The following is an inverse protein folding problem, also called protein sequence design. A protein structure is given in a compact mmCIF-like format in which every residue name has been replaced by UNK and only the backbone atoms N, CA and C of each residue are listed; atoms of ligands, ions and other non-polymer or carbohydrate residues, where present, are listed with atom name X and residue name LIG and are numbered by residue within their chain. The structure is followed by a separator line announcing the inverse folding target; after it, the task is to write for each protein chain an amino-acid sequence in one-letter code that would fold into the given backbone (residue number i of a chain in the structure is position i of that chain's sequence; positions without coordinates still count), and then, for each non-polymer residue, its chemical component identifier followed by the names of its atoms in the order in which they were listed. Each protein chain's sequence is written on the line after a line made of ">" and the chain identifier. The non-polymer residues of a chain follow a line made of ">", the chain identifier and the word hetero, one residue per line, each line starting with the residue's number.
data_IF_695735652954
#
_entry.id   IF_695735652954
#
_cell.length_a   1.000
_cell.length_b   1.000
_cell.length_c   1.000
_cell.angle_alpha   90.00
_cell.angle_beta   90.00
_cell.angle_gamma   90.00
#
_symmetry.space_group_name_H-M   'P 1'
#
loop_
_entity.id
_entity.type
_entity.pdbx_description
1 polymer ?
#
# COMPACT_ATOMS: atom_id res chain seq x y z
N UNK A 1 -11.07 -14.63 8.52
CA UNK A 1 -9.57 -14.02 9.01
C UNK A 1 -9.02 -13.68 7.76
N UNK A 2 -8.19 -12.06 8.25
CA UNK A 2 -8.38 -11.61 7.25
C UNK A 2 -6.78 -11.46 6.74
N UNK A 3 -6.74 -10.70 5.65
CA UNK A 3 -5.63 -11.60 4.70
C UNK A 3 -4.66 -10.51 4.82
N UNK A 4 -4.46 -9.19 5.96
CA UNK A 4 -4.12 -8.04 6.12
C UNK A 4 -4.45 -7.80 7.85
N UNK A 5 -2.92 -7.26 8.30
CA UNK A 5 -3.13 -6.84 9.41
C UNK A 5 -4.20 -5.82 9.56
N UNK A 6 -3.81 -4.67 8.80
CA UNK A 6 -3.96 -3.34 8.81
C UNK A 6 -4.59 -2.69 7.48
N UNK A 7 -5.30 -1.93 7.37
CA UNK A 7 -5.83 -1.16 6.62
C UNK A 7 -5.63 0.58 6.44
N UNK A 8 -5.10 0.36 5.14
CA UNK A 8 -4.95 2.10 4.86
C UNK A 8 -6.01 2.56 4.01
N UNK A 9 -7.05 3.56 4.25
CA UNK A 9 -7.84 4.13 2.95
C UNK A 9 -7.26 5.52 2.55
N UNK A 10 -6.48 5.48 1.18
CA UNK A 10 -5.91 6.49 0.95
C UNK A 10 -6.98 6.49 -0.36
N UNK A 11 -8.03 6.84 -0.81
CA UNK A 11 -9.07 6.89 -1.80
C UNK A 11 -8.94 8.48 -1.40
N UNK A 12 -9.04 9.29 -2.40
CA UNK A 12 -9.49 10.96 -2.54
C UNK A 12 -7.69 11.49 -2.46
N UNK A 13 -7.24 10.59 -2.42
CA UNK A 13 -5.30 11.53 -2.38
C UNK A 13 -4.70 11.19 -3.33
N UNK A 14 -3.72 12.11 -3.69
CA UNK A 14 -3.10 12.73 -5.01
C UNK A 14 -1.54 12.24 -4.49
N UNK A 15 -0.94 11.93 -5.14
CA UNK A 15 0.52 11.88 -5.08
C UNK A 15 1.21 13.21 -4.59
N UNK A 16 2.25 12.84 -3.98
CA UNK A 16 2.88 11.70 -3.27
C UNK A 16 1.38 11.51 -1.80
N UNK A 17 0.60 11.96 -1.75
CA UNK A 17 0.25 11.48 -0.42
C UNK A 17 0.06 10.00 -0.16
N UNK A 18 -0.55 9.55 -0.64
CA UNK A 18 -0.53 7.94 -0.87
C UNK A 18 0.49 6.95 -0.11
N UNK A 19 1.78 7.53 -0.86
CA UNK A 19 3.30 7.08 -0.67
C UNK A 19 3.36 7.18 1.20
N UNK A 20 3.39 8.90 1.41
CA UNK A 20 3.32 8.92 3.00
C UNK A 20 2.38 8.49 3.98
N UNK A 21 1.28 8.00 3.34
CA UNK A 21 0.41 7.70 4.22
C UNK A 21 0.73 6.16 4.65
N UNK A 22 1.31 5.11 3.80
CA UNK A 22 1.59 4.39 3.32
C UNK A 22 2.94 4.09 4.46
N UNK A 23 3.78 4.53 4.09
CA UNK A 23 5.05 4.33 4.48
C UNK A 23 4.60 4.78 6.38
N UNK A 24 4.51 5.75 6.60
CA UNK A 24 3.70 5.89 8.48
C UNK A 24 2.81 4.84 8.81
N UNK A 25 2.56 4.34 7.97
CA UNK A 25 1.30 3.13 8.31
C UNK A 25 2.32 1.75 8.66
N UNK A 26 2.84 1.20 7.34
CA UNK A 26 3.50 0.17 7.49
C UNK A 26 4.70 0.17 8.71
N UNK A 27 5.17 1.93 8.60
CA UNK A 27 6.39 1.44 10.22
C UNK A 27 6.07 1.08 11.51
N UNK A 28 4.35 0.88 11.44
CA UNK A 28 3.89 0.42 12.98
C UNK A 28 3.55 -0.97 12.45
N UNK A 29 3.93 -1.76 11.58
CA UNK A 29 3.53 -3.13 11.37
C UNK A 29 5.11 -3.96 11.79
N UNK A 30 4.98 -5.23 12.29
CA UNK A 30 6.09 -5.83 12.59
C UNK A 30 6.76 -6.35 11.17
N UNK A 31 7.75 -7.01 10.83
CA UNK A 31 8.03 -7.98 9.73
C UNK A 31 7.38 -9.29 9.44
N UNK A 32 6.88 -8.99 8.57
CA UNK A 32 5.67 -10.29 8.27
C UNK A 32 4.16 -9.76 7.87
N UNK A 33 3.84 -8.69 8.42
CA UNK A 33 2.27 -8.50 8.89
C UNK A 33 1.94 -7.46 7.21
N UNK A 34 0.79 -7.55 7.17
CA UNK A 34 -0.12 -6.86 5.65
C UNK A 34 -0.51 -5.79 6.14
N UNK A 35 -0.01 -4.89 4.93
CA UNK A 35 -1.05 -3.59 5.08
C UNK A 35 -1.77 -3.56 3.85
N UNK A 36 -2.73 -3.18 3.87
CA UNK A 36 -4.09 -3.35 2.61
C UNK A 36 -4.37 -1.80 2.49
N UNK A 37 -3.67 -1.21 1.23
CA UNK A 37 -3.84 0.00 0.84
C UNK A 37 -4.73 0.05 -0.51
N UNK A 38 -5.73 0.87 -0.22
CA UNK A 38 -6.85 1.35 -1.35
C UNK A 38 -6.38 2.71 -1.57
N UNK A 39 -6.00 3.19 -2.81
CA UNK A 39 -6.04 4.76 -3.27
C UNK A 39 -6.85 4.46 -4.66
N UNK A 40 -7.15 5.74 -5.47
CA UNK A 40 -7.77 6.21 -6.40
C UNK A 40 -6.45 6.87 -7.51
N UNK A 41 -5.80 7.20 -6.89
CA UNK A 41 -4.80 8.31 -7.54
C UNK A 41 -4.09 6.50 -8.75
N UNK A 42 -4.17 7.61 -10.12
CA UNK A 42 -3.53 5.74 -11.02
C UNK A 42 -1.57 6.33 -11.10
N UNK A 43 -1.35 6.88 -10.57
CA UNK A 43 0.36 7.22 -10.41
C UNK A 43 0.35 6.24 -9.04
N UNK A 44 -0.57 5.98 -8.28
CA UNK A 44 -0.18 5.73 -6.81
C UNK A 44 0.73 3.94 -7.14
N UNK A 45 0.39 3.05 -8.08
CA UNK A 45 0.77 1.80 -9.11
C UNK A 45 2.37 1.67 -8.85
N UNK A 46 2.53 2.92 -9.61
CA UNK A 46 4.23 2.83 -10.05
C UNK A 46 4.95 3.39 -8.59
N UNK A 47 4.06 4.10 -7.92
CA UNK A 47 4.89 4.80 -6.31
C UNK A 47 5.07 3.93 -5.50
N UNK A 48 3.65 3.03 -5.19
CA UNK A 48 4.01 2.03 -4.28
C UNK A 48 4.40 0.96 -4.89
N UNK A 49 5.20 0.25 -6.17
CA UNK A 49 6.25 -0.66 -6.46
C UNK A 49 7.59 -0.20 -6.29
N UNK A 50 7.99 1.04 -6.39
CA UNK A 50 9.28 1.49 -5.97
C UNK A 50 9.04 1.92 -4.48
N UNK A 51 8.52 2.37 -3.70
CA UNK A 51 8.20 2.06 -1.89
C UNK A 51 8.85 1.05 -1.65
N UNK A 52 8.26 -0.18 -1.85
CA UNK A 52 8.25 -1.60 -1.52
C UNK A 52 9.87 -1.97 -2.46
N UNK A 53 10.27 -1.51 -3.41
CA UNK A 53 11.49 -1.80 -3.75
C UNK A 53 12.71 -1.22 -3.26
N UNK A 54 12.31 -0.28 -2.71
CA UNK A 54 13.28 0.98 -1.82
C UNK A 54 13.80 0.35 -0.68
N UNK A 55 12.55 0.01 -0.37
CA UNK A 55 12.59 -0.22 1.65
C UNK A 55 12.67 -1.85 1.74
N UNK A 56 12.43 -2.85 0.94
CA UNK A 56 12.35 -4.28 1.35
C UNK A 56 11.36 -4.78 1.40
N UNK A 57 9.95 -3.79 1.42
CA UNK A 57 8.71 -4.79 1.63
C UNK A 57 8.38 -5.26 0.63
N UNK A 58 7.47 -5.87 0.85
CA UNK A 58 6.97 -7.00 -0.75
C UNK A 58 5.61 -6.75 -0.97
N UNK A 59 5.00 -6.40 -2.92
CA UNK A 59 3.78 -6.46 -2.86
C UNK A 59 3.36 -7.72 -2.79
N UNK A 60 2.71 -8.28 -2.54
CA UNK A 60 2.23 -9.30 -2.07
C UNK A 60 1.33 -9.34 -3.42
N UNK A 61 0.23 -8.14 -3.53
CA UNK A 61 -0.79 -8.35 -4.47
C UNK A 61 -0.87 -7.00 -4.47
N UNK A 62 -1.67 -6.73 -6.06
CA UNK A 62 -1.94 -5.04 -6.46
C UNK A 62 -3.18 -5.88 -7.44
N UNK A 63 -4.58 -5.10 -7.39
CA UNK A 63 -5.72 -4.58 -7.99
C UNK A 63 -6.47 -3.47 -8.49
N UNK A 64 -7.18 -3.71 -9.43
CA UNK A 64 -7.98 -2.45 -9.58
C UNK A 64 -9.25 -3.11 -9.96
N UNK A 65 -10.32 -2.28 -8.92
CA UNK A 65 -12.00 -2.26 -9.52
C UNK A 65 -12.32 -1.54 -9.41
N UNK A 66 -13.37 -0.69 -10.52
CA UNK A 66 -14.30 0.44 -10.49
C UNK A 66 -13.15 2.27 -10.36
N UNK A 67 -12.13 1.88 -10.65
CA UNK A 67 -11.03 3.33 -10.05
C UNK A 67 -10.33 3.32 -8.93
N UNK A 68 -10.77 2.15 -8.28
CA UNK A 68 -10.02 1.81 -6.83
C UNK A 68 -8.39 0.92 -7.10
N UNK A 69 -7.35 1.22 -6.50
CA UNK A 69 -6.10 0.58 -6.78
C UNK A 69 -5.76 0.04 -5.31
N UNK A 70 -6.29 -1.43 -5.08
CA UNK A 70 -5.36 -1.85 -4.00
C UNK A 70 -4.28 -2.56 -4.21
N UNK A 71 -3.76 -2.47 -2.91
CA UNK A 71 -2.17 -2.96 -2.56
C UNK A 71 -2.07 -3.72 -1.69
N UNK A 72 -1.36 -4.99 -1.46
CA UNK A 72 -1.28 -5.46 0.32
C UNK A 72 0.14 -5.78 -0.20
N UNK A 73 0.79 -5.00 0.80
CA UNK A 73 1.96 -5.01 1.25
C UNK A 73 2.16 -5.42 2.45
N UNK A 74 3.10 -6.34 2.36
CA UNK A 74 4.15 -6.90 3.52
C UNK A 74 5.17 -6.07 3.75
N UNK A 75 5.35 -6.40 5.41
CA UNK A 75 6.72 -5.89 5.75
C UNK A 75 7.70 -6.98 5.87
N UNK A 76 8.78 -6.32 5.20
CA UNK A 76 10.10 -6.99 5.29
C UNK A 76 10.90 -6.82 6.63
#
# INVERSE_FOLDING_TARGET
>A
MSDFQQELDARGLNCPLPILRTKKAINGLTSGQVLKVIATDPGSVKDMEAFCKQTGNEMVSTSESGGDYTFMIKKG
#
